data_IF_717269105919
#
_entry.id   IF_717269105919
#
_cell.length_a   1.000
_cell.length_b   1.000
_cell.length_c   1.000
_cell.angle_alpha   90.00
_cell.angle_beta   90.00
_cell.angle_gamma   90.00
#
_symmetry.space_group_name_H-M   'P 1'
#
loop_
_entity.id
_entity.type
_entity.pdbx_description
1 polymer ?
#
# COMPACT_ATOMS: atom_id res chain seq x y z
N UNK A 1 10.35 -5.79 -4.10
CA UNK A 1 9.06 -5.46 -2.57
C UNK A 1 8.91 -6.72 -3.19
N UNK A 2 8.60 -7.68 -1.81
CA UNK A 2 7.66 -8.81 -1.95
C UNK A 2 6.56 -8.54 -1.04
N UNK A 3 5.90 -9.25 -1.03
CA UNK A 3 4.79 -8.82 0.03
C UNK A 3 4.76 -8.96 1.62
N UNK A 4 6.10 -10.03 2.03
CA UNK A 4 6.27 -10.09 2.89
C UNK A 4 7.17 -8.82 3.93
N UNK A 5 8.04 -8.11 2.75
CA UNK A 5 8.78 -6.96 3.16
C UNK A 5 7.66 -5.97 3.69
N UNK A 6 6.16 -5.58 3.05
CA UNK A 6 5.28 -4.81 2.49
C UNK A 6 4.31 -4.91 3.38
N UNK A 7 4.16 -6.78 4.40
CA UNK A 7 3.65 -6.88 5.52
C UNK A 7 4.57 -6.71 6.61
N UNK A 8 5.66 -6.56 6.83
CA UNK A 8 6.41 -6.28 8.05
C UNK A 8 6.73 -4.53 7.89
N UNK A 9 6.04 -3.53 7.00
CA UNK A 9 5.88 -2.10 7.14
C UNK A 9 4.90 -1.61 7.52
N UNK A 10 3.74 -2.53 7.19
CA UNK A 10 2.29 -2.51 7.82
C UNK A 10 2.73 -2.38 9.30
N UNK A 11 2.75 -4.14 9.75
CA UNK A 11 2.99 -4.11 11.06
C UNK A 11 3.58 -2.48 11.76
N UNK A 12 4.90 -2.65 11.29
CA UNK A 12 5.81 -1.68 11.95
C UNK A 12 4.69 0.19 11.78
N UNK A 13 4.09 0.24 10.81
CA UNK A 13 3.62 1.30 10.98
C UNK A 13 2.24 1.51 11.57
N UNK A 14 1.25 0.37 12.02
CA UNK A 14 0.51 0.09 13.04
C UNK A 14 0.91 0.28 14.21
N UNK A 15 1.97 -0.56 14.12
CA UNK A 15 2.52 -0.36 16.06
C UNK A 15 2.93 1.14 16.24
N UNK A 16 3.37 1.71 15.00
CA UNK A 16 4.23 3.00 15.96
C UNK A 16 2.78 4.25 15.93
N UNK A 17 1.65 4.14 15.08
CA UNK A 17 0.63 4.70 14.87
C UNK A 17 -0.51 4.25 16.03
N UNK A 18 -0.76 3.34 16.49
CA UNK A 18 -1.45 2.94 17.37
C UNK A 18 -1.45 2.55 18.73
N UNK A 19 0.53 2.60 18.79
CA UNK A 19 0.71 2.16 19.66
C UNK A 19 0.66 0.59 20.47
N UNK A 20 0.71 -0.37 19.58
CA UNK A 20 0.31 -1.47 19.71
C UNK A 20 1.64 -2.24 19.87
N UNK A 21 1.88 -3.60 20.41
CA UNK A 21 2.41 -4.62 20.59
C UNK A 21 2.75 -4.95 18.76
N UNK A 22 3.78 -4.97 18.07
CA UNK A 22 4.18 -5.64 16.95
C UNK A 22 3.72 -7.40 16.60
N UNK A 23 4.02 -8.18 17.79
CA UNK A 23 3.84 -9.29 17.70
C UNK A 23 2.36 -9.74 18.39
N UNK A 24 1.73 -9.06 18.44
CA UNK A 24 0.36 -8.58 18.51
C UNK A 24 -0.59 -8.43 17.83
N UNK A 25 -0.28 -7.89 16.27
CA UNK A 25 -0.70 -7.55 15.19
C UNK A 25 -0.76 -9.15 14.49
N UNK A 26 -1.89 -9.60 14.19
CA UNK A 26 -2.62 -10.68 13.38
C UNK A 26 -2.42 -9.85 12.13
N UNK A 27 -2.06 -10.19 10.94
CA UNK A 27 -2.05 -9.90 9.24
C UNK A 27 -3.77 -10.79 8.84
N UNK A 28 -4.11 -11.43 9.40
CA UNK A 28 -5.50 -11.48 8.91
C UNK A 28 -6.90 -10.71 9.34
N UNK A 29 -6.56 -10.13 10.48
CA UNK A 29 -7.34 -9.17 11.52
C UNK A 29 -7.74 -7.72 10.30
N UNK A 30 -8.94 -7.72 10.34
CA UNK A 30 -9.25 -6.14 9.91
C UNK A 30 -8.59 -5.09 10.55
N UNK A 31 -8.08 -4.27 9.45
CA UNK A 31 -7.49 -2.62 9.91
C UNK A 31 -8.73 -2.28 10.90
N UNK A 32 -9.97 -2.28 11.09
CA UNK A 32 -10.66 -1.81 11.56
C UNK A 32 -11.13 -2.00 13.22
N UNK A 33 -10.52 -3.52 13.44
CA UNK A 33 -10.14 -3.62 14.39
C UNK A 33 -9.13 -3.46 15.03
N UNK A 34 -7.72 -2.64 14.97
CA UNK A 34 -6.96 -1.54 15.75
C UNK A 34 -7.16 -0.59 15.35
N UNK A 35 -8.41 -0.42 15.55
CA UNK A 35 -8.78 1.54 15.23
C UNK A 35 -8.51 2.27 13.67
N UNK A 36 -8.41 1.82 12.79
CA UNK A 36 -8.05 2.21 11.86
C UNK A 36 -9.28 2.63 11.39
N UNK A 37 -9.24 4.40 11.13
CA UNK A 37 -10.28 5.40 10.41
C UNK A 37 -9.81 5.54 9.11
N UNK A 38 -10.97 6.16 8.53
CA UNK A 38 -10.75 7.19 6.72
C UNK A 38 -9.50 8.17 7.66
N UNK A 39 -9.05 9.08 8.27
CA UNK A 39 -8.00 9.35 8.55
C UNK A 39 -6.36 9.16 8.17
N UNK A 40 -6.63 7.82 9.45
CA UNK A 40 -5.26 7.18 9.64
C UNK A 40 -5.18 6.55 7.73
N UNK A 41 -6.35 5.42 7.46
CA UNK A 41 -6.27 5.04 6.19
C UNK A 41 -5.61 5.88 5.25
N UNK A 42 -6.22 7.32 5.21
CA UNK A 42 -5.76 8.01 3.94
C UNK A 42 -3.88 8.44 4.64
N UNK A 43 -3.71 8.78 5.74
CA UNK A 43 -2.39 8.55 6.12
C UNK A 43 -1.59 8.15 6.09
N UNK A 44 -2.26 6.11 6.07
CA UNK A 44 -1.05 5.45 6.00
C UNK A 44 -0.89 4.85 4.35
N UNK A 45 -2.20 5.21 3.26
CA UNK A 45 -1.73 5.10 2.32
C UNK A 45 -1.05 6.43 2.11
N UNK A 46 -0.89 7.44 1.94
CA UNK A 46 0.24 8.32 1.37
C UNK A 46 1.59 8.13 2.20
N UNK A 47 1.91 7.47 3.11
CA UNK A 47 3.36 6.93 3.41
C UNK A 47 3.49 5.40 2.98
N UNK A 48 2.96 5.19 2.38
CA UNK A 48 2.64 3.48 1.87
C UNK A 48 3.42 4.08 0.33
N UNK A 49 2.58 5.29 -0.37
CA UNK A 49 2.67 5.56 -1.33
C UNK A 49 3.69 6.60 -1.70
N UNK A 50 4.83 6.97 -0.38
CA UNK A 50 5.83 7.42 -0.93
C UNK A 50 7.12 6.87 -0.56
N UNK A 51 6.44 5.36 0.11
CA UNK A 51 7.72 4.43 0.40
C UNK A 51 7.31 3.19 -0.98
N UNK A 52 6.88 3.44 -1.10
CA UNK A 52 6.58 2.46 -2.92
C UNK A 52 7.31 3.14 -4.29
N UNK A 53 6.89 4.43 -3.91
CA UNK A 53 6.88 5.36 -5.08
C UNK A 53 5.82 4.87 -6.46
N UNK A 54 5.02 4.41 -5.65
CA UNK A 54 3.43 4.76 -6.57
C UNK A 54 2.08 5.23 -6.00
N UNK A 55 1.79 5.69 -7.14
CA UNK A 55 -0.13 5.86 -6.36
C UNK A 55 -1.08 4.76 -6.12
N UNK A 56 -1.77 5.18 -4.93
CA UNK A 56 -2.53 4.53 -3.86
C UNK A 56 -3.51 5.07 -3.72
N UNK A 57 -4.82 4.65 -3.85
CA UNK A 57 -5.94 5.07 -3.26
C UNK A 57 -5.94 4.74 -1.77
N UNK A 58 -6.86 5.71 -1.10
CA UNK A 58 -7.29 5.33 0.11
C UNK A 58 -8.27 4.88 0.77
N UNK A 59 -8.90 4.77 -0.54
CA UNK A 59 -10.16 3.34 -0.44
C UNK A 59 -9.43 1.76 -0.59
N UNK A 60 -8.04 1.73 -0.69
CA UNK A 60 -7.53 0.48 -0.71
C UNK A 60 -7.85 -0.36 0.64
N UNK A 61 -7.89 0.70 1.58
CA UNK A 61 -8.30 -0.33 3.17
C UNK A 61 -9.46 -1.19 3.59
N UNK A 62 -10.37 -0.44 2.11
CA UNK A 62 -11.98 -0.88 2.05
C UNK A 62 -11.98 -2.52 1.25
N UNK A 63 -11.63 -2.38 -0.07
CA UNK A 63 -11.10 -3.33 -0.65
C UNK A 63 -10.42 -4.23 0.04
N UNK A 64 -9.38 -3.92 0.73
CA UNK A 64 -8.36 -5.17 1.13
C UNK A 64 -7.93 -4.79 2.71
N UNK A 65 -9.49 -5.53 3.63
CA UNK A 65 -9.27 -4.92 4.81
C UNK A 65 -8.37 -5.17 6.14
N UNK A 66 -7.33 -6.24 4.79
CA UNK A 66 -6.20 -7.09 6.22
C UNK A 66 -4.90 -7.16 5.63
N UNK A 67 -4.53 -6.66 6.36
CA UNK A 67 -2.10 -6.73 6.10
C UNK A 67 -1.89 -7.49 4.89
N UNK A 68 -2.20 -8.63 5.00
CA UNK A 68 -2.30 -9.87 4.10
C UNK A 68 -2.83 -9.44 3.23
N UNK A 69 -4.35 -8.86 2.86
CA UNK A 69 -4.44 -8.80 1.37
C UNK A 69 -3.90 -7.60 0.70
N UNK A 70 -3.83 -6.62 1.75
CA UNK A 70 -3.18 -5.70 1.03
C UNK A 70 -1.73 -5.79 0.58
N UNK A 71 -1.07 -6.41 1.53
CA UNK A 71 0.31 -6.47 1.06
C UNK A 71 0.20 -7.78 -0.57
N UNK A 72 -0.35 -8.53 -0.55
CA UNK A 72 -0.45 -9.26 -1.93
C UNK A 72 -0.88 -8.49 -3.37
N UNK A 73 -1.83 -7.49 -2.81
CA UNK A 73 -2.30 -6.62 -3.84
C UNK A 73 -1.23 -5.98 -4.81
N UNK A 74 0.13 -5.36 -3.64
CA UNK A 74 0.98 -4.10 -3.52
C UNK A 74 2.05 -4.94 -3.86
N UNK A 75 2.31 -5.99 -3.49
CA UNK A 75 3.18 -6.66 -4.49
C UNK A 75 3.32 -7.03 -6.18
N UNK A 76 1.62 -7.37 -6.43
CA UNK A 76 1.47 -7.38 -8.11
C UNK A 76 1.63 -6.50 -8.51
N UNK A 77 1.26 -4.64 -7.73
CA UNK A 77 1.19 -4.02 -8.44
C UNK A 77 2.96 -3.52 -8.76
N UNK A 78 3.33 -3.61 -7.69
CA UNK A 78 5.01 -3.33 -7.63
C UNK A 78 5.77 -3.73 -8.65
N UNK A 79 5.77 -5.06 -8.51
CA UNK A 79 6.07 -5.89 -9.74
C UNK A 79 5.68 -5.37 -11.05
N UNK A 80 4.65 -5.02 -11.09
CA UNK A 80 3.79 -4.34 -12.66
C UNK A 80 4.72 -2.87 -13.08
N UNK A 81 4.55 -2.22 -11.72
CA UNK A 81 5.66 -1.04 -11.93
C UNK A 81 7.10 -0.99 -12.87
N UNK A 82 7.41 -2.04 -12.01
CA UNK A 82 9.10 -1.61 -12.10
C UNK A 82 8.81 -2.44 -13.71
N UNK A 83 8.57 -3.25 -14.25
CA UNK A 83 7.94 -3.30 -15.71
C UNK A 83 8.45 -2.71 -16.63
N UNK A 84 7.49 -1.25 -16.45
CA UNK A 84 6.85 -0.14 -17.37
C UNK A 84 7.91 1.13 -17.27
N UNK A 85 8.84 0.70 -17.19
CA UNK A 85 9.50 2.48 -16.72
C UNK A 85 9.68 3.48 -18.24
N UNK A 86 8.66 3.21 -19.46
CA UNK A 86 8.38 3.80 -20.69
C UNK A 86 6.72 4.27 -20.99
N UNK A 87 6.60 4.94 -20.55
CA UNK A 87 5.32 5.65 -21.14
C UNK A 87 5.96 7.21 -21.12
N UNK A 88 6.79 7.61 -22.16
CA UNK A 88 6.78 8.30 -23.00
C UNK A 88 6.22 8.61 -23.93
N UNK A 89 4.93 9.16 -23.83
CA UNK A 89 3.87 9.48 -24.56
C UNK A 89 4.41 10.32 -25.49
N UNK A 90 5.32 9.85 -26.77
CA UNK A 90 6.20 10.91 -27.47
C UNK A 90 4.82 11.06 -28.85
N UNK A 91 3.57 12.39 -28.35
CA UNK A 91 3.17 12.35 -29.51
C UNK A 91 3.48 13.13 -30.48
N UNK A 92 4.34 12.59 -31.32
CA UNK A 92 4.46 13.14 -32.74
C UNK A 92 3.52 13.74 -33.54
N UNK A 93 2.86 14.76 -33.39
CA UNK A 93 2.06 15.29 -34.28
C UNK A 93 3.01 15.69 -35.66
N UNK A 94 3.00 14.34 -36.32
CA UNK A 94 2.93 14.10 -37.87
C UNK A 94 1.78 15.14 -38.45
N UNK A 95 2.20 16.39 -38.94
CA UNK A 95 1.75 17.02 -40.26
C UNK A 95 1.05 15.95 -41.34
N UNK A 96 0.25 16.37 -41.56
CA UNK A 96 -0.63 16.23 -42.95
C UNK A 96 -1.39 17.16 -43.12
#
# INVERSE_FOLDING_TARGET
>A
MSAEDIQAWLISKISEEFELDPDGIDIYEPFACYGLTSMTAVSLSGDLENWLQIKLSPTLTWDYPTIETLAQYLDGKVNVSVLNPKLKVNVNRGRW
#
